data_IF_084259586849
#
_entry.id   IF_084259586849
#
_cell.length_a   1.000
_cell.length_b   1.000
_cell.length_c   1.000
_cell.angle_alpha   90.00
_cell.angle_beta   90.00
_cell.angle_gamma   90.00
#
_symmetry.space_group_name_H-M   'P 1'
#
loop_
_entity.id
_entity.type
_entity.pdbx_description
1 polymer ?
#
# COMPACT_ATOMS: atom_id res chain seq x y z
N UNK A 1 5.39 -24.21 7.37
CA UNK A 1 4.02 -23.30 7.67
C UNK A 1 4.22 -23.18 6.23
N UNK A 2 5.09 -22.95 5.03
CA UNK A 2 5.02 -22.39 4.10
C UNK A 2 4.64 -23.32 2.75
N UNK A 3 5.23 -24.75 3.08
CA UNK A 3 4.58 -25.97 2.34
C UNK A 3 2.95 -25.97 2.23
N UNK A 4 2.42 -26.14 3.52
CA UNK A 4 0.71 -26.34 3.90
C UNK A 4 0.51 -25.10 3.24
N UNK A 5 0.59 -24.25 3.35
CA UNK A 5 0.18 -22.62 2.95
C UNK A 5 0.01 -22.44 1.59
N UNK A 6 1.22 -22.78 1.15
CA UNK A 6 1.15 -23.27 -0.80
C UNK A 6 0.30 -24.44 -1.11
N UNK A 7 0.05 -25.19 -0.75
CA UNK A 7 -0.95 -26.69 -0.83
C UNK A 7 -2.21 -25.75 -0.84
N UNK A 8 -2.41 -24.87 0.48
CA UNK A 8 -3.98 -24.94 0.56
C UNK A 8 -3.87 -23.72 -0.72
N UNK A 9 -2.86 -22.54 -1.10
CA UNK A 9 -3.63 -21.92 -2.68
C UNK A 9 -2.96 -22.00 -3.74
N UNK A 10 -2.69 -23.63 -3.47
CA UNK A 10 -3.18 -24.45 -5.04
C UNK A 10 -4.26 -24.97 -5.51
N UNK A 11 -5.17 -25.26 -3.93
CA UNK A 11 -6.36 -26.12 -4.00
C UNK A 11 -7.18 -24.54 -4.87
N UNK A 12 -7.07 -23.55 -4.85
CA UNK A 12 -8.03 -22.17 -5.25
C UNK A 12 -7.75 -22.13 -6.52
N UNK A 13 -8.68 -21.98 -7.60
CA UNK A 13 -8.33 -21.19 -8.51
C UNK A 13 -7.72 -20.04 -8.83
N UNK A 14 -6.97 -19.95 -10.40
CA UNK A 14 -6.13 -18.72 -10.19
C UNK A 14 -6.91 -17.23 -9.78
N UNK A 15 -8.31 -17.25 -10.76
CA UNK A 15 -9.17 -16.07 -10.32
C UNK A 15 -9.10 -15.99 -8.83
N UNK A 16 -9.43 -16.80 -7.94
CA UNK A 16 -9.70 -16.64 -6.36
C UNK A 16 -8.90 -16.38 -5.87
N UNK A 17 -7.35 -16.73 -5.83
CA UNK A 17 -5.90 -16.40 -5.84
C UNK A 17 -5.74 -15.08 -5.94
N UNK A 18 -6.39 -14.36 -7.26
CA UNK A 18 -5.91 -13.12 -7.62
C UNK A 18 -7.23 -11.73 -6.77
N UNK A 19 -8.39 -12.42 -6.48
CA UNK A 19 -9.67 -11.97 -5.44
C UNK A 19 -8.83 -12.05 -4.13
N UNK A 20 -8.13 -12.84 -3.79
CA UNK A 20 -7.60 -13.08 -2.11
C UNK A 20 -6.61 -12.47 -2.57
N UNK A 21 -5.53 -12.16 -3.37
CA UNK A 21 -4.18 -10.89 -3.01
C UNK A 21 -5.34 -9.73 -3.50
N UNK A 22 -5.82 -9.29 -4.15
CA UNK A 22 -6.49 -8.03 -4.20
C UNK A 22 -7.16 -7.85 -2.95
N UNK A 23 -7.64 -8.47 -2.39
CA UNK A 23 -8.84 -8.17 -1.05
C UNK A 23 -7.45 -7.99 0.30
N UNK A 24 -6.47 -8.70 0.40
CA UNK A 24 -5.57 -8.31 1.20
C UNK A 24 -4.72 -7.04 1.31
N UNK A 25 -4.69 -6.82 0.19
CA UNK A 25 -3.40 -5.52 -0.12
C UNK A 25 -4.63 -4.16 0.08
N UNK A 26 -5.95 -4.13 -0.32
CA UNK A 26 -6.89 -3.09 -0.11
C UNK A 26 -6.90 -3.30 1.40
N UNK A 27 -6.93 -4.29 1.89
CA UNK A 27 -7.36 -4.86 3.62
C UNK A 27 -6.23 -3.96 4.73
N UNK A 28 -4.87 -4.40 3.67
CA UNK A 28 -3.83 -3.99 4.30
C UNK A 28 -3.45 -2.74 4.01
N UNK A 29 -4.23 -2.05 3.43
CA UNK A 29 -4.14 -0.41 2.78
C UNK A 29 -4.86 0.74 3.43
N UNK A 30 -6.11 -0.25 4.14
CA UNK A 30 -6.79 0.04 5.06
C UNK A 30 -6.50 0.14 6.80
N UNK A 31 -6.18 -0.71 6.56
CA UNK A 31 -5.19 -1.14 8.00
C UNK A 31 -4.43 -0.11 8.49
N UNK A 32 -3.49 0.68 7.57
CA UNK A 32 -2.41 1.47 7.34
C UNK A 32 -3.47 2.71 7.36
N UNK A 33 -3.84 2.95 6.44
CA UNK A 33 -5.09 4.62 6.86
C UNK A 33 -5.74 4.80 8.36
N UNK A 34 -6.15 3.46 8.58
CA UNK A 34 -7.22 3.72 9.73
C UNK A 34 -5.97 4.13 11.07
N UNK A 35 -4.87 3.44 10.61
CA UNK A 35 -3.66 3.64 11.89
C UNK A 35 -3.50 4.95 11.68
N UNK A 36 -3.22 6.04 10.64
CA UNK A 36 -2.57 7.12 10.89
C UNK A 36 -3.62 7.97 10.99
N UNK A 37 -4.72 7.69 10.58
CA UNK A 37 -6.44 8.79 10.91
C UNK A 37 -6.45 8.88 12.18
N UNK A 38 -6.24 7.10 13.20
CA UNK A 38 -6.20 7.55 14.73
C UNK A 38 -5.23 8.08 15.29
N UNK A 39 -3.91 8.20 14.48
CA UNK A 39 -3.25 9.12 15.41
C UNK A 39 -3.22 11.03 15.07
N UNK A 40 -3.65 10.82 13.89
CA UNK A 40 -3.69 12.43 13.13
C UNK A 40 -5.24 12.27 12.45
N UNK A 41 -6.63 12.38 13.03
CA UNK A 41 -7.55 12.47 12.56
C UNK A 41 -7.63 13.50 11.78
N UNK A 42 -7.26 14.66 11.65
CA UNK A 42 -7.31 15.76 10.29
C UNK A 42 -6.19 15.29 9.44
N UNK A 43 -5.64 14.09 8.87
CA UNK A 43 -5.06 13.59 8.46
C UNK A 43 -5.35 14.31 6.88
N UNK A 44 -4.38 14.70 5.67
CA UNK A 44 -4.86 15.62 4.53
C UNK A 44 -4.45 14.11 3.53
N UNK A 45 -4.78 13.98 2.77
CA UNK A 45 -4.83 13.38 1.37
C UNK A 45 -3.07 12.82 1.01
N UNK A 46 -2.52 14.15 1.25
CA UNK A 46 -1.23 14.15 0.66
C UNK A 46 -0.26 13.16 1.94
N UNK A 47 -0.53 13.50 3.13
CA UNK A 47 0.06 12.87 4.37
C UNK A 47 -0.23 11.09 4.17
N UNK A 48 -1.53 10.93 3.90
CA UNK A 48 -2.10 9.54 3.74
C UNK A 48 -1.43 8.96 2.86
N UNK A 49 -0.58 9.18 2.00
CA UNK A 49 -0.47 8.79 0.32
C UNK A 49 1.40 8.57 1.00
N UNK A 50 1.75 9.60 1.54
CA UNK A 50 3.15 9.41 2.03
C UNK A 50 3.31 8.71 2.99
N UNK A 51 2.19 8.38 4.38
CA UNK A 51 2.45 7.20 5.37
C UNK A 51 2.08 5.92 4.42
N UNK A 52 1.54 5.83 3.64
CA UNK A 52 1.49 4.66 2.86
C UNK A 52 2.62 3.92 1.89
N UNK A 53 3.05 4.81 1.38
CA UNK A 53 4.88 4.98 0.23
C UNK A 53 5.48 4.46 1.69
N UNK A 54 6.00 5.21 2.63
CA UNK A 54 6.86 4.62 3.51
C UNK A 54 6.46 3.42 4.55
N UNK A 55 5.09 2.68 4.34
CA UNK A 55 5.15 1.70 4.98
C UNK A 55 5.32 0.40 4.16
N UNK A 56 4.56 0.62 2.87
CA UNK A 56 4.77 -0.40 1.72
C UNK A 56 5.92 -0.25 1.19
N UNK A 57 6.86 0.58 0.55
CA UNK A 57 7.95 0.83 -0.16
C UNK A 57 8.85 1.58 0.22
N UNK A 58 9.18 2.45 2.00
CA UNK A 58 9.97 2.80 2.44
C UNK A 58 11.46 2.90 2.25
N UNK A 59 11.79 1.10 1.96
CA UNK A 59 12.89 0.28 2.33
C UNK A 59 13.74 -0.29 1.24
N UNK A 60 12.42 0.37 0.01
CA UNK A 60 12.54 -0.25 -1.32
C UNK A 60 13.53 0.73 -1.99
N UNK A 61 14.06 1.82 -1.75
CA UNK A 61 14.51 3.01 -2.34
C UNK A 61 15.34 3.71 -1.69
N UNK A 62 16.25 4.14 -2.22
CA UNK A 62 17.47 4.59 -1.55
C UNK A 62 17.12 6.30 -0.71
N UNK A 63 17.69 6.97 -0.04
CA UNK A 63 16.92 7.93 0.89
C UNK A 63 16.98 9.29 -0.49
N UNK A 64 18.09 9.36 -1.20
CA UNK A 64 17.29 10.59 -2.07
C UNK A 64 16.09 10.25 -3.01
N UNK A 65 16.03 9.07 -3.58
CA UNK A 65 14.99 8.65 -4.48
C UNK A 65 13.77 8.71 -3.69
N UNK A 66 13.41 8.56 -2.35
CA UNK A 66 12.51 8.27 -1.35
C UNK A 66 12.16 9.48 -0.87
N UNK A 67 13.04 10.56 -0.79
CA UNK A 67 12.57 11.94 -0.65
C UNK A 67 12.35 12.37 -2.22
N UNK A 68 12.52 12.34 -3.00
CA UNK A 68 11.49 13.02 -4.86
C UNK A 68 10.63 12.19 -4.42
N UNK A 69 10.19 11.35 -4.16
CA UNK A 69 8.79 10.75 -4.38
C UNK A 69 8.07 10.95 -2.92
N UNK A 70 8.36 11.23 -2.02
CA UNK A 70 7.38 12.20 -0.84
C UNK A 70 7.49 13.68 -1.58
N UNK A 71 8.19 14.17 -2.50
CA UNK A 71 7.82 15.64 -2.53
C UNK A 71 6.63 15.41 -3.60
N UNK A 72 6.96 14.89 -4.44
CA UNK A 72 6.01 14.45 -5.37
C UNK A 72 4.59 13.87 -5.26
N UNK A 73 4.70 13.14 -4.02
CA UNK A 73 2.98 12.71 -3.21
C UNK A 73 2.68 14.31 -2.59
N UNK A 74 3.17 15.17 -2.56
CA UNK A 74 2.80 16.38 -1.57
C UNK A 74 2.12 17.42 -2.66
N UNK A 75 2.92 17.67 -3.52
CA UNK A 75 2.31 18.05 -4.99
C UNK A 75 1.45 17.71 -5.60
N UNK A 76 0.30 18.03 -5.77
CA UNK A 76 -0.89 17.42 -6.64
C UNK A 76 -0.25 17.28 -7.62
N UNK A 77 -0.13 15.76 -7.67
CA UNK A 77 0.08 15.58 -8.68
C UNK A 77 -0.75 15.33 -10.09
N UNK A 78 -0.88 16.39 -11.43
CA UNK A 78 -2.36 16.41 -12.15
C UNK A 78 -2.37 14.76 -12.86
N UNK A 79 -3.42 14.45 -11.96
CA UNK A 79 -4.19 12.85 -12.51
C UNK A 79 -3.67 12.73 -14.28
N UNK A 80 -2.73 11.83 -14.17
CA UNK A 80 -2.51 11.53 -15.46
C UNK A 80 -3.85 10.65 -16.11
N UNK A 81 -4.25 11.47 -17.13
CA UNK A 81 -5.79 11.01 -17.68
C UNK A 81 -5.31 9.59 -18.42
N UNK A 82 -6.20 8.18 -17.85
CA UNK A 82 -6.13 7.37 -19.24
C UNK A 82 -6.57 7.73 -20.71
#
# INVERSE_FOLDING_TARGET
MEKRFRAMLLVRSGEERLKMGCSMHAFARQIVRASVLARTPQATQAHLRRAMFLRFYGRDFDQRTTERILSALTEALPRATE
#
